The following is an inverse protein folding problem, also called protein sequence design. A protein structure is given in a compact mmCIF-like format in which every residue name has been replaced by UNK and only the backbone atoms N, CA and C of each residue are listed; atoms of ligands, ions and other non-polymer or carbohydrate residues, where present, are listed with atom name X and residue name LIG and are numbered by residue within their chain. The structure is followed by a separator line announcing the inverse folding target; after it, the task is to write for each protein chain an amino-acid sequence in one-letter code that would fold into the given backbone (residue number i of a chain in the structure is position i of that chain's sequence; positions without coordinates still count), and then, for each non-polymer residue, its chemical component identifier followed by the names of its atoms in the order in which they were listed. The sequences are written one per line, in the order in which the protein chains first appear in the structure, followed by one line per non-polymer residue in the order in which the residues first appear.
data_IF_269436372331
#
_entry.id   IF_269436372331
#
_cell.length_a   1.000
_cell.length_b   1.000
_cell.length_c   1.000
_cell.angle_alpha   90.00
_cell.angle_beta   90.00
_cell.angle_gamma   90.00
#
_symmetry.space_group_name_H-M   'P 1'
#
loop_
_entity.id
_entity.type
_entity.pdbx_description
1 polymer ?
#
# COMPACT_ATOMS: atom_id res chain seq x y z
N UNK A 1 14.85 3.37 23.20
CA UNK A 1 14.56 4.77 23.94
C UNK A 1 15.02 5.29 24.59
N UNK A 2 14.10 4.57 25.92
CA UNK A 2 13.97 5.03 27.18
C UNK A 2 15.78 4.45 27.80
N UNK A 3 16.55 3.72 27.91
CA UNK A 3 17.74 3.54 28.24
C UNK A 3 18.78 4.31 27.27
N UNK A 4 18.24 4.74 26.10
CA UNK A 4 19.31 5.45 24.93
C UNK A 4 19.43 6.78 25.36
N UNK A 5 18.16 7.38 26.44
CA UNK A 5 18.38 8.48 26.94
C UNK A 5 18.69 8.61 28.73
N UNK A 6 19.08 7.50 28.73
CA UNK A 6 19.60 7.90 30.40
C UNK A 6 18.20 7.86 31.35
N UNK A 7 17.21 7.46 30.82
CA UNK A 7 16.00 7.14 31.39
C UNK A 7 15.69 5.66 32.30
N UNK A 8 15.68 5.88 33.50
CA UNK A 8 15.34 4.52 34.25
C UNK A 8 14.40 4.18 33.97
N UNK A 9 13.86 2.75 33.42
CA UNK A 9 12.03 2.56 33.11
C UNK A 9 11.24 2.26 34.13
N UNK A 10 10.14 3.00 34.10
CA UNK A 10 9.40 2.28 35.27
C UNK A 10 9.04 1.09 35.68
N UNK A 11 8.64 0.66 36.43
CA UNK A 11 8.63 -0.66 37.46
C UNK A 11 7.12 -1.02 36.46
N UNK A 12 6.98 -3.27 36.24
CA UNK A 12 5.70 -2.99 35.29
C UNK A 12 4.36 -2.79 35.80
N UNK A 13 4.15 -2.75 37.28
CA UNK A 13 3.22 -2.15 37.77
C UNK A 13 3.04 -0.46 37.71
N UNK A 14 4.02 -0.06 37.77
CA UNK A 14 4.01 1.67 37.16
C UNK A 14 3.35 1.97 36.26
N UNK A 15 4.22 1.47 35.04
CA UNK A 15 3.78 1.46 33.51
C UNK A 15 2.53 1.39 33.53
N UNK A 16 1.62 0.19 33.62
CA UNK A 16 0.33 -0.60 33.86
C UNK A 16 -0.82 0.63 34.15
N UNK A 17 -0.15 1.17 35.43
CA UNK A 17 -1.19 2.36 36.23
C UNK A 17 -1.14 3.46 35.75
N UNK A 18 -0.19 4.20 34.94
CA UNK A 18 0.47 5.62 34.37
C UNK A 18 -0.66 5.16 32.91
N UNK A 19 -0.27 3.61 32.51
CA UNK A 19 -1.04 4.09 31.02
C UNK A 19 -2.64 4.24 31.26
N UNK A 20 -2.98 3.84 32.11
CA UNK A 20 -4.42 3.83 32.25
C UNK A 20 -5.28 5.20 32.59
N UNK A 21 -4.22 6.09 32.76
CA UNK A 21 -4.74 7.66 33.24
C UNK A 21 -4.11 8.12 32.18
N UNK A 22 -3.60 7.71 30.60
CA UNK A 22 -3.03 8.39 29.45
C UNK A 22 -3.90 7.15 28.11
N UNK A 23 -4.22 6.44 28.35
CA UNK A 23 -4.90 5.62 27.16
C UNK A 23 -6.31 6.30 26.90
N UNK A 24 -6.96 6.95 27.54
CA UNK A 24 -8.28 7.78 27.01
C UNK A 24 -7.68 8.97 25.91
N UNK A 25 -6.83 9.60 26.70
CA UNK A 25 -6.14 10.78 26.01
C UNK A 25 -5.44 10.13 24.59
N UNK A 26 -4.93 8.93 24.59
CA UNK A 26 -3.93 8.93 23.07
C UNK A 26 -5.49 8.46 22.28
N UNK A 27 -6.15 7.60 22.95
CA UNK A 27 -7.33 7.13 21.86
C UNK A 27 -8.09 8.63 21.52
N UNK A 28 -8.71 9.29 22.04
CA UNK A 28 -8.62 10.85 21.94
C UNK A 28 -8.23 11.62 20.46
N UNK A 29 -7.20 11.28 21.18
CA UNK A 29 -6.10 12.01 20.10
C UNK A 29 -6.10 11.85 19.07
N UNK A 30 -6.12 10.50 18.61
CA UNK A 30 -5.67 9.85 17.98
C UNK A 30 -7.55 9.65 16.77
N UNK A 31 -8.57 9.56 17.49
CA UNK A 31 -9.50 10.19 16.93
C UNK A 31 -9.89 11.71 16.12
N UNK A 32 -9.28 12.44 17.14
CA UNK A 32 -9.40 14.32 16.62
C UNK A 32 -8.55 14.15 15.59
N UNK A 33 -7.34 13.28 15.32
CA UNK A 33 -6.70 13.73 14.25
C UNK A 33 -7.33 12.48 13.50
N UNK A 34 -7.50 12.01 12.99
CA UNK A 34 -8.52 11.13 11.99
C UNK A 34 -9.58 12.06 11.35
N UNK A 35 -10.10 12.23 12.61
CA UNK A 35 -11.34 13.81 12.03
C UNK A 35 -11.10 14.76 11.52
N UNK A 36 -9.44 15.25 11.86
CA UNK A 36 -9.51 16.81 11.05
C UNK A 36 -8.58 16.48 10.18
N UNK A 37 -8.19 15.20 9.44
CA UNK A 37 -7.13 15.07 8.27
C UNK A 37 -8.83 14.50 7.28
N UNK A 38 -9.91 13.81 8.01
CA UNK A 38 -11.54 13.69 7.23
C UNK A 38 -11.86 14.75 7.25
N UNK A 39 -11.85 15.56 7.59
CA UNK A 39 -12.90 16.97 7.21
C UNK A 39 -11.91 17.81 6.72
N UNK A 40 -10.35 17.78 6.20
CA UNK A 40 -9.63 18.47 5.49
C UNK A 40 -9.73 18.04 4.00
N UNK A 41 -10.22 16.67 3.62
CA UNK A 41 -10.01 15.64 2.38
C UNK A 41 -10.41 16.80 1.46
N UNK A 42 -9.87 16.57 0.34
CA UNK A 42 -10.09 17.07 -1.07
C UNK A 42 -11.43 16.40 -1.50
N UNK A 43 -11.80 17.11 -2.87
CA UNK A 43 -12.54 15.97 -3.48
C UNK A 43 -11.59 15.11 -4.53
N UNK A 44 -12.21 13.86 -5.38
CA UNK A 44 -11.45 13.06 -6.17
C UNK A 44 -10.40 12.44 -5.20
N UNK A 45 -10.54 12.12 -4.08
CA UNK A 45 -9.48 11.08 -3.08
C UNK A 45 -9.77 9.62 -3.63
N UNK A 46 -8.25 9.11 -4.03
CA UNK A 46 -8.04 8.12 -3.36
C UNK A 46 -7.74 7.51 -2.21
N UNK A 47 -8.42 6.59 -1.71
CA UNK A 47 -8.68 6.02 0.30
C UNK A 47 -7.12 4.59 -0.49
N UNK A 48 -6.13 4.75 0.23
CA UNK A 48 -5.45 3.74 0.64
C UNK A 48 -5.84 2.78 1.66
N UNK A 49 -5.35 1.27 1.61
CA UNK A 49 -5.63 0.73 2.87
C UNK A 49 -4.63 -0.07 3.41
N UNK A 50 -4.38 -0.79 4.42
CA UNK A 50 -3.65 -1.79 4.46
C UNK A 50 -4.37 -2.36 6.24
N UNK A 51 -3.78 -3.47 6.56
CA UNK A 51 -4.31 -4.21 7.68
C UNK A 51 -2.83 -4.69 8.87
N UNK A 52 -2.60 -4.44 9.75
CA UNK A 52 -1.63 -4.52 10.53
C UNK A 52 -2.23 -5.53 11.81
N UNK A 53 -1.36 -6.56 12.18
CA UNK A 53 -1.61 -7.86 12.79
C UNK A 53 -0.75 -7.95 14.35
N UNK A 54 -1.35 -7.87 15.28
CA UNK A 54 -0.74 -8.06 16.31
C UNK A 54 0.59 -9.41 16.30
N UNK A 55 0.32 -9.88 15.43
CA UNK A 55 1.27 -11.49 15.08
C UNK A 55 0.77 -11.98 14.23
N UNK A 56 1.88 -12.60 13.43
CA UNK A 56 2.61 -13.31 12.35
C UNK A 56 1.21 -14.28 12.08
N UNK A 57 0.46 -14.94 13.17
CA UNK A 57 -0.57 -16.09 12.97
C UNK A 57 -1.59 -16.38 14.51
N UNK A 58 -2.45 -16.41 13.44
CA UNK A 58 -4.18 -16.48 14.79
C UNK A 58 -3.65 -15.14 15.77
N UNK A 59 -3.69 -13.93 14.94
CA UNK A 59 -3.70 -12.67 15.45
C UNK A 59 -5.25 -12.85 16.28
N UNK A 60 -4.93 -11.90 17.84
CA UNK A 60 -5.97 -11.66 18.28
C UNK A 60 -6.22 -9.67 18.51
N UNK A 61 -5.95 -9.43 17.81
CA UNK A 61 -5.79 -8.08 17.44
C UNK A 61 -5.92 -7.39 16.22
N UNK A 62 -6.10 -6.98 15.16
CA UNK A 62 -5.87 -6.13 13.68
C UNK A 62 -6.41 -4.73 14.16
N UNK A 63 -5.35 -3.93 13.49
CA UNK A 63 -5.75 -2.74 13.12
C UNK A 63 -5.91 -2.24 11.64
N UNK A 64 -6.88 -1.90 10.80
CA UNK A 64 -7.12 -1.38 9.53
C UNK A 64 -6.71 -0.20 9.48
N UNK A 65 -5.86 0.82 8.91
CA UNK A 65 -5.67 2.22 8.57
C UNK A 65 -6.36 2.79 6.84
N UNK A 66 -6.82 3.41 7.07
CA UNK A 66 -7.70 3.89 5.76
C UNK A 66 -6.69 5.61 5.45
N UNK A 67 -5.85 5.85 4.63
CA UNK A 67 -5.13 6.68 4.14
C UNK A 67 -5.75 7.49 2.87
N UNK A 68 -5.60 8.74 3.39
CA UNK A 68 -5.65 9.45 2.03
C UNK A 68 -4.32 9.78 1.06
N UNK A 69 -4.74 9.31 0.37
CA UNK A 69 -3.33 8.96 -1.24
C UNK A 69 -2.76 10.50 -1.34
N UNK A 70 -3.61 11.53 -1.48
CA UNK A 70 -3.15 13.19 -1.25
C UNK A 70 -2.71 13.71 -0.59
N UNK A 71 -3.12 13.83 1.13
CA UNK A 71 -2.20 14.43 2.07
C UNK A 71 -1.43 13.26 2.60
N UNK A 72 -1.43 12.13 2.28
CA UNK A 72 -0.57 11.22 3.22
C UNK A 72 -1.00 11.00 4.67
N UNK A 73 -2.12 10.79 4.97
CA UNK A 73 -3.05 11.22 6.47
C UNK A 73 -3.70 10.08 6.88
N UNK A 74 -3.85 9.21 7.86
CA UNK A 74 -4.91 8.70 8.24
C UNK A 74 -6.23 9.57 8.64
N UNK A 75 -7.44 8.68 7.86
CA UNK A 75 -7.97 9.26 7.68
C UNK A 75 -8.97 8.59 9.03
N UNK A 76 -9.37 7.52 9.22
CA UNK A 76 -9.73 6.75 9.27
C UNK A 76 -8.75 5.36 9.94
N UNK A 77 -9.59 4.98 11.27
CA UNK A 77 -8.93 3.36 11.70
C UNK A 77 -10.30 2.49 12.16
N UNK A 78 -9.89 1.36 12.11
CA UNK A 78 -10.93 0.33 12.62
C UNK A 78 -10.37 -0.89 13.42
N UNK A 79 -10.16 -1.08 14.84
CA UNK A 79 -9.83 -2.04 15.35
C UNK A 79 -10.80 -2.83 15.65
N UNK A 80 -9.80 -4.24 15.61
CA UNK A 80 -10.59 -5.65 15.39
C UNK A 80 -9.99 -6.33 16.48
N UNK A 81 -10.55 -6.35 17.68
CA UNK A 81 -10.24 -7.35 18.76
C UNK A 81 -11.56 -8.80 18.36
N UNK A 82 -10.25 -10.52 18.33
CA UNK A 82 -10.52 -11.19 18.56
C UNK A 82 -11.45 -11.67 19.51
N UNK A 83 -12.78 -11.94 19.19
CA UNK A 83 -13.55 -13.06 20.59
C UNK A 83 -13.09 -14.11 20.85
N UNK A 84 -12.26 -14.77 21.79
CA UNK A 84 -12.25 -16.10 22.43
C UNK A 84 -13.02 -16.04 23.96
N UNK A 85 -12.59 -17.71 24.64
CA UNK A 85 -12.38 -17.64 26.08
C UNK A 85 -11.95 -17.06 26.85
N UNK A 86 -11.14 -16.50 26.32
CA UNK A 86 -10.04 -16.02 27.28
C UNK A 86 -10.32 -14.02 27.20
N UNK A 87 -10.85 -13.19 26.27
CA UNK A 87 -10.45 -12.29 25.44
C UNK A 87 -11.80 -12.02 25.07
N UNK A 88 -12.64 -10.70 25.97
CA UNK A 88 -13.74 -10.22 24.89
C UNK A 88 -13.58 -9.29 23.97
N UNK A 89 -13.64 -9.84 22.51
CA UNK A 89 -13.23 -8.77 21.56
C UNK A 89 -14.78 -8.56 20.64
N UNK A 90 -14.17 -7.49 19.93
CA UNK A 90 -15.34 -7.27 19.01
C UNK A 90 -15.79 -8.02 17.21
N UNK A 91 -14.78 -9.01 17.49
CA UNK A 91 -14.85 -9.75 15.84
C UNK A 91 -14.86 -11.27 16.28
N UNK A 92 -15.88 -12.07 16.02
CA UNK A 92 -16.17 -13.26 15.92
C UNK A 92 -15.65 -14.17 15.11
N UNK A 93 -15.47 -13.84 14.08
CA UNK A 93 -14.41 -14.71 12.86
C UNK A 93 -13.13 -14.96 13.15
N UNK A 94 -12.76 -16.03 12.16
CA UNK A 94 -11.03 -15.64 11.91
C UNK A 94 -10.30 -14.79 11.55
N UNK A 95 -8.95 -15.24 12.50
CA UNK A 95 -7.98 -13.72 12.25
C UNK A 95 -7.91 -13.50 10.87
N UNK A 96 -7.31 -13.36 9.69
CA UNK A 96 -7.25 -13.49 8.57
C UNK A 96 -8.85 -12.72 7.80
N UNK A 97 -10.04 -12.67 8.68
CA UNK A 97 -11.06 -11.97 8.41
C UNK A 97 -11.04 -10.47 9.28
N UNK A 98 -10.51 -10.18 10.06
CA UNK A 98 -10.30 -9.06 10.90
C UNK A 98 -10.22 -7.69 9.74
N UNK A 99 -9.14 -7.87 8.71
CA UNK A 99 -9.08 -6.71 8.52
C UNK A 99 -10.24 -6.23 6.92
N UNK A 100 -10.60 -7.31 6.41
CA UNK A 100 -11.70 -7.10 5.73
C UNK A 100 -13.11 -7.00 6.63
N UNK A 101 -13.49 -7.06 7.65
CA UNK A 101 -13.96 -6.37 8.77
C UNK A 101 -13.70 -4.76 8.70
N UNK A 102 -12.64 -4.44 9.33
CA UNK A 102 -12.60 -3.01 9.70
C UNK A 102 -12.86 -2.79 8.26
N UNK A 103 -12.65 -2.76 7.00
CA UNK A 103 -13.13 -2.25 5.60
C UNK A 103 -14.72 -2.47 5.26
N UNK A 104 -15.24 -3.19 6.12
CA UNK A 104 -16.75 -3.21 6.28
C UNK A 104 -17.31 -2.17 6.79
N UNK A 105 -16.52 -1.55 8.21
CA UNK A 105 -16.68 -0.54 9.00
C UNK A 105 -16.79 0.45 8.40
N UNK A 106 -15.35 0.88 7.58
CA UNK A 106 -14.74 2.02 6.98
C UNK A 106 -16.44 2.11 5.53
N UNK A 107 -16.61 1.01 4.77
CA UNK A 107 -17.51 1.12 3.99
C UNK A 107 -18.85 1.99 4.90
N UNK A 108 -19.29 1.50 5.76
CA UNK A 108 -20.52 1.97 6.25
C UNK A 108 -20.01 3.13 6.76
N UNK A 109 -19.17 3.62 7.23
CA UNK A 109 -19.47 4.91 7.53
C UNK A 109 -19.06 6.10 6.54
N UNK A 110 -18.41 5.75 4.62
CA UNK A 110 -17.71 6.59 4.03
C UNK A 110 -18.24 6.60 2.69
N UNK A 111 -19.09 5.38 2.78
CA UNK A 111 -19.64 5.08 1.44
C UNK A 111 -20.70 6.21 0.39
N UNK A 112 -21.12 7.33 1.35
CA UNK A 112 -21.68 8.39 0.66
C UNK A 112 -20.78 9.71 0.75
N UNK A 113 -20.02 9.49 1.28
CA UNK A 113 -18.44 10.65 0.43
C UNK A 113 -18.62 10.74 -0.86
N UNK A 114 -18.80 11.93 -1.63
CA UNK A 114 -18.29 12.22 -2.68
C UNK A 114 -17.18 13.03 -3.02
N UNK A 115 -16.65 12.80 -2.23
CA UNK A 115 -15.18 13.40 -2.29
C UNK A 115 -14.50 12.33 -2.24
N UNK A 116 -15.03 10.72 -1.78
CA UNK A 116 -13.90 9.50 -2.29
C UNK A 116 -14.21 9.14 -3.79
N UNK A 117 -13.53 8.97 -4.33
CA UNK A 117 -13.47 8.70 -6.02
C UNK A 117 -12.41 7.15 -6.02
N UNK A 118 -11.76 6.42 -5.19
CA UNK A 118 -11.68 4.94 -5.28
C UNK A 118 -11.17 4.77 -4.42
N UNK A 119 -10.30 3.48 -4.67
CA UNK A 119 -9.41 2.78 -2.71
C UNK A 119 -8.31 2.08 -3.81
N UNK A 120 -7.30 1.86 -3.28
CA UNK A 120 -5.89 1.00 -3.56
C UNK A 120 -5.81 0.62 -2.22
N UNK A 121 -5.26 -0.46 -2.98
CA UNK A 121 -5.27 -1.86 -1.67
C UNK A 121 -4.09 -2.81 -1.96
N UNK A 122 -3.91 -3.49 -0.96
CA UNK A 122 -2.69 -5.16 -1.69
C UNK A 122 -4.14 -5.71 -2.70
N UNK A 123 -3.87 -6.66 -3.53
CA UNK A 123 -4.59 -7.93 -4.32
C UNK A 123 -5.45 -8.77 -3.31
N UNK A 124 -6.13 -8.61 -2.42
CA UNK A 124 -6.87 -9.37 -2.22
C UNK A 124 -8.17 -9.70 -2.15
N UNK A 125 -8.85 -10.56 -2.80
CA UNK A 125 -9.89 -10.67 -3.22
C UNK A 125 -11.35 -10.36 -2.62
N UNK A 126 -10.97 -10.43 -1.05
CA UNK A 126 -12.15 -10.54 0.22
C UNK A 126 -12.65 -8.85 0.22
N UNK A 127 -11.27 -8.26 0.31
CA UNK A 127 -11.62 -6.89 0.51
C UNK A 127 -12.16 -6.15 -0.66
N UNK A 128 -11.86 -6.65 -1.98
CA UNK A 128 -12.60 -5.82 -3.57
C UNK A 128 -13.72 -6.02 -3.36
N UNK A 129 -14.30 -7.57 -2.79
CA UNK A 129 -15.76 -8.00 -2.80
C UNK A 129 -16.83 -7.07 -1.85
N UNK A 130 -15.87 -6.43 -1.06
CA UNK A 130 -16.86 -5.63 0.30
C UNK A 130 -17.11 -4.48 -0.11
N UNK A 131 -16.25 -3.92 -1.21
CA UNK A 131 -16.85 -2.59 -2.03
C UNK A 131 -18.10 -3.23 -3.11
N UNK A 132 -17.94 -4.23 -3.64
CA UNK A 132 -18.77 -4.36 -5.25
C UNK A 132 -20.10 -4.58 -4.53
N UNK A 133 -20.03 -5.44 -3.29
CA UNK A 133 -21.55 -5.82 -2.73
C UNK A 133 -21.97 -4.62 -1.70
N UNK A 134 -21.38 -4.00 -1.49
CA UNK A 134 -22.12 -2.53 -0.84
C UNK A 134 -22.42 -1.54 -1.65
N UNK A 135 -22.60 -1.75 -3.31
CA UNK A 135 -23.28 -0.78 -4.32
C UNK A 135 -21.99 0.61 -4.05
N UNK A 136 -21.10 0.77 -3.34
CA UNK A 136 -19.96 1.81 -3.94
C UNK A 136 -19.71 1.64 -4.69
N UNK A 137 -19.69 1.68 -6.40
CA UNK A 137 -19.42 1.62 -7.36
C UNK A 137 -17.95 2.37 -7.55
N UNK A 138 -16.92 2.61 -6.78
CA UNK A 138 -15.75 3.52 -7.02
C UNK A 138 -14.52 2.31 -7.31
N UNK A 139 -13.94 3.31 -8.55
CA UNK A 139 -12.63 2.63 -8.94
C UNK A 139 -12.11 1.72 -7.83
N UNK A 140 -11.56 0.70 -8.45
CA UNK A 140 -9.94 -0.06 -7.61
C UNK A 140 -9.07 0.12 -8.26
N UNK A 141 -7.74 0.27 -7.19
CA UNK A 141 -6.63 0.52 -7.82
C UNK A 141 -5.57 -0.35 -7.21
N UNK A 142 -4.09 -1.04 -7.78
CA UNK A 142 -3.77 -2.19 -6.97
C UNK A 142 -2.23 -1.35 -6.76
N UNK A 143 -2.24 -1.46 -5.12
CA UNK A 143 -0.38 -1.12 -5.00
C UNK A 143 0.50 -1.40 -6.17
N UNK A 144 1.37 -0.93 -6.11
CA UNK A 144 2.67 -0.33 -7.25
C UNK A 144 3.73 -1.91 -6.60
N UNK A 145 3.51 -2.00 -5.66
CA UNK A 145 4.73 -2.90 -5.52
C UNK A 145 3.91 -4.22 -5.82
N UNK A 146 2.80 -4.36 -4.77
CA UNK A 146 1.87 -5.54 -5.60
C UNK A 146 1.46 -6.09 -6.67
N UNK A 147 1.73 -5.09 -7.53
CA UNK A 147 1.65 -5.05 -9.74
C UNK A 147 2.82 -5.53 -9.90
N UNK A 148 4.08 -4.92 -8.94
CA UNK A 148 5.48 -5.48 -9.32
C UNK A 148 5.55 -7.13 -9.21
N UNK A 149 5.44 -7.36 -7.79
CA UNK A 149 5.40 -9.05 -7.89
C UNK A 149 4.56 -9.61 -8.33
N UNK A 150 3.26 -9.36 -8.36
CA UNK A 150 2.68 -9.98 -9.74
C UNK A 150 3.09 -9.88 -11.14
N UNK A 151 3.72 -8.78 -11.65
CA UNK A 151 4.65 -9.18 -12.58
C UNK A 151 5.71 -9.85 -13.08
N UNK A 152 6.54 -10.14 -11.77
CA UNK A 152 7.45 -11.01 -11.36
C UNK A 152 7.11 -12.33 -11.48
N UNK A 153 6.07 -12.55 -10.65
CA UNK A 153 5.47 -14.10 -10.72
C UNK A 153 4.71 -14.87 -11.81
N UNK A 154 4.24 -13.36 -12.75
CA UNK A 154 3.48 -14.07 -14.27
C UNK A 154 4.96 -14.45 -14.88
N UNK A 155 5.71 -13.38 -15.20
CA UNK A 155 7.25 -13.36 -15.28
C UNK A 155 8.19 -15.12 -15.77
N UNK A 156 7.71 -15.48 -14.51
CA UNK A 156 8.69 -16.63 -13.69
C UNK A 156 7.79 -17.99 -14.71
N UNK A 157 6.22 -17.76 -14.55
CA UNK A 157 5.60 -18.87 -14.67
C UNK A 157 5.81 -18.98 -16.34
N UNK A 158 5.81 -18.04 -17.20
CA UNK A 158 6.19 -17.69 -18.59
C UNK A 158 7.43 -18.04 -18.73
N UNK A 159 8.27 -17.34 -18.49
CA UNK A 159 9.40 -17.82 -18.34
C UNK A 159 9.76 -19.69 -18.36
N UNK A 160 9.37 -19.82 -17.53
CA UNK A 160 9.37 -21.53 -16.71
C UNK A 160 8.89 -22.49 -17.96
N UNK A 161 7.43 -21.96 -18.52
CA UNK A 161 6.68 -22.76 -19.50
C UNK A 161 7.91 -22.59 -20.84
N UNK A 162 8.62 -21.60 -21.21
CA UNK A 162 9.69 -21.29 -22.35
C UNK A 162 11.10 -21.70 -22.47
N UNK A 163 11.10 -22.65 -21.30
CA UNK A 163 12.48 -23.67 -20.52
C UNK A 163 13.98 -22.60 -20.44
N UNK A 164 13.34 -21.39 -19.74
CA UNK A 164 14.37 -20.00 -19.44
C UNK A 164 15.13 -19.24 -20.41
N UNK A 165 14.38 -19.13 -21.47
CA UNK A 165 14.32 -18.64 -22.88
C UNK A 165 14.55 -17.05 -22.96
N UNK A 166 13.41 -17.13 -21.89
CA UNK A 166 13.48 -15.65 -21.65
C UNK A 166 14.30 -14.63 -20.77
N UNK A 167 15.21 -15.38 -20.38
CA UNK A 167 16.51 -14.81 -19.37
C UNK A 167 17.07 -13.09 -19.59
N UNK A 168 17.25 -12.43 -18.91
CA UNK A 168 17.70 -10.94 -18.92
C UNK A 168 16.42 -10.17 -19.53
N UNK A 169 15.44 -10.72 -19.49
CA UNK A 169 13.95 -9.87 -19.79
C UNK A 169 13.60 -9.43 -19.22
N UNK A 170 13.54 -10.16 -17.67
CA UNK A 170 12.76 -9.54 -16.82
C UNK A 170 13.58 -8.49 -16.58
N UNK A 171 14.39 -8.13 -15.92
CA UNK A 171 15.04 -6.95 -15.45
C UNK A 171 14.62 -5.66 -16.32
N UNK A 172 14.84 -5.77 -17.82
CA UNK A 172 14.60 -4.49 -18.90
C UNK A 172 12.83 -4.08 -18.83
N UNK A 173 12.14 -5.03 -18.63
CA UNK A 173 10.64 -5.03 -19.11
C UNK A 173 10.15 -4.77 -17.62
N UNK A 174 10.43 -4.67 -16.56
CA UNK A 174 10.36 -4.28 -15.35
C UNK A 174 11.13 -2.76 -15.12
N UNK A 175 11.93 -2.49 -15.28
CA UNK A 175 12.24 -1.36 -15.61
C UNK A 175 11.59 -0.23 -16.47
N UNK A 176 11.20 -0.89 -17.63
CA UNK A 176 10.59 -0.06 -18.51
C UNK A 176 8.92 -0.17 -17.94
N UNK A 177 8.56 -0.63 -17.29
CA UNK A 177 7.33 -1.04 -16.73
C UNK A 177 6.73 0.24 -15.45
N UNK A 178 8.12 0.03 -14.37
CA UNK A 178 8.12 1.61 -13.81
C UNK A 178 8.30 2.54 -14.55
N UNK A 179 8.88 2.61 -15.49
CA UNK A 179 8.85 4.52 -16.79
C UNK A 179 7.54 4.53 -16.81
N UNK A 180 6.63 3.98 -17.66
CA UNK A 180 5.19 3.80 -17.61
C UNK A 180 4.50 3.90 -16.40
N UNK A 181 4.60 3.73 -15.43
CA UNK A 181 3.55 4.34 -14.05
C UNK A 181 3.90 5.60 -13.99
N UNK A 182 5.68 6.10 -14.07
CA UNK A 182 5.29 7.73 -13.69
C UNK A 182 5.19 8.20 -15.21
N UNK A 183 5.10 8.12 -16.20
CA UNK A 183 5.34 8.69 -17.76
C UNK A 183 3.53 9.40 -17.24
N UNK A 184 3.68 10.32 -17.57
CA UNK A 184 2.54 11.56 -17.53
C UNK A 184 1.63 11.59 -18.58
N UNK A 185 0.67 10.00 -18.49
CA UNK A 185 0.13 10.13 -19.52
C UNK A 185 -1.07 9.68 -19.34
N UNK A 186 -1.89 9.47 -20.68
CA UNK A 186 -3.19 8.29 -19.92
C UNK A 186 -2.92 6.64 -20.22
N UNK A 187 -3.88 6.04 -19.03
CA UNK A 187 -3.75 4.27 -18.96
C UNK A 187 -3.55 3.88 -20.34
N UNK A 188 -4.10 4.46 -21.82
CA UNK A 188 -4.16 3.63 -22.60
C UNK A 188 -3.35 4.26 -23.61
N UNK A 189 -2.27 4.98 -23.42
CA UNK A 189 -1.04 5.28 -24.14
C UNK A 189 -0.26 4.65 -23.20
N UNK A 190 -0.18 4.55 -22.01
CA UNK A 190 0.68 3.93 -21.28
C UNK A 190 0.63 1.71 -21.58
N UNK A 191 -0.68 1.83 -22.63
CA UNK A 191 -0.95 -0.01 -22.50
C UNK A 191 -0.10 0.37 -24.07
N UNK A 192 -0.38 1.27 -25.01
CA UNK A 192 0.42 1.14 -26.02
C UNK A 192 1.92 1.19 -26.15
N UNK A 193 2.34 1.73 -25.43
CA UNK A 193 3.81 1.73 -24.89
C UNK A 193 4.18 0.42 -24.54
N UNK A 194 3.41 0.03 -23.98
CA UNK A 194 3.43 -1.57 -22.94
C UNK A 194 3.44 -2.54 -24.24
N UNK A 195 2.97 -2.93 -24.84
CA UNK A 195 2.69 -3.51 -26.42
C UNK A 195 3.65 -3.38 -27.04
N UNK A 196 3.97 -1.81 -27.76
CA UNK A 196 4.70 -1.51 -28.46
C UNK A 196 6.93 -2.10 -27.33
N UNK A 197 6.59 -2.81 -26.33
CA UNK A 197 7.64 -3.45 -26.21
C UNK A 197 8.34 -4.50 -26.94
N UNK A 198 7.20 -5.34 -27.44
CA UNK A 198 7.67 -6.27 -28.44
C UNK A 198 8.30 -5.92 -29.80
N UNK A 199 7.67 -5.24 -30.38
CA UNK A 199 8.86 -4.56 -31.32
C UNK A 199 10.25 -3.67 -30.97
N UNK A 200 10.11 -3.14 -30.03
CA UNK A 200 11.51 -2.68 -29.83
C UNK A 200 12.62 -4.14 -29.44
N UNK A 201 11.80 -5.14 -29.19
CA UNK A 201 12.89 -6.75 -28.73
C UNK A 201 13.02 -7.22 -30.09
N UNK A 202 12.37 -6.72 -31.22
CA UNK A 202 12.19 -7.32 -32.64
C UNK A 202 13.31 -6.10 -33.39
N UNK A 203 13.72 -5.17 -32.92
CA UNK A 203 14.28 -4.23 -33.38
C UNK A 203 13.46 -3.23 -34.08
N UNK A 204 12.42 -3.00 -33.88
CA UNK A 204 11.91 -1.93 -34.47
C UNK A 204 11.46 -0.91 -33.15
N UNK A 205 11.93 0.51 -33.48
CA UNK A 205 12.24 1.67 -32.63
C UNK A 205 10.99 2.48 -33.21
N UNK A 206 10.64 2.63 -34.48
CA UNK A 206 9.69 3.97 -34.69
C UNK A 206 8.65 4.30 -33.65
N UNK A 207 8.32 3.53 -32.36
CA UNK A 207 7.12 3.74 -31.44
C UNK A 207 7.62 3.75 -30.38
N UNK A 208 9.26 3.60 -30.03
CA UNK A 208 9.98 3.86 -28.80
C UNK A 208 9.97 4.96 -28.00
N UNK A 209 9.85 5.19 -26.49
CA UNK A 209 9.84 6.63 -25.96
C UNK A 209 11.16 7.21 -25.74
N UNK A 210 12.23 6.78 -26.31
CA UNK A 210 13.69 7.19 -26.62
C UNK A 210 14.25 7.29 -27.57
N UNK A 211 15.48 8.16 -28.14
CA UNK A 211 15.73 8.13 -29.50
C UNK A 211 17.05 6.80 -29.79
N UNK A 212 17.23 6.99 -30.67
CA UNK A 212 18.31 5.84 -31.22
C UNK A 212 19.30 6.03 -30.88
N UNK A 213 20.16 7.27 -30.41
CA UNK A 213 21.20 8.18 -30.22
C UNK A 213 21.13 7.81 -28.52
N UNK A 214 20.15 7.95 -27.87
CA UNK A 214 20.26 7.37 -26.07
C UNK A 214 20.76 6.15 -25.84
N UNK A 215 20.92 5.03 -26.62
CA UNK A 215 21.53 3.87 -26.67
C UNK A 215 23.19 3.63 -26.70
N UNK A 216 24.36 5.08 -27.24
CA UNK A 216 25.42 5.02 -27.15
C UNK A 216 25.92 5.85 -25.92
N UNK A 217 25.11 6.46 -25.20
CA UNK A 217 26.01 7.46 -23.71
C UNK A 217 25.65 6.85 -22.35
N UNK A 218 26.86 6.45 -22.34
CA UNK A 218 27.16 6.31 -20.60
C UNK A 218 26.53 4.46 -20.01
N UNK A 219 27.20 4.01 -20.30
CA UNK A 219 28.26 3.19 -19.28
C UNK A 219 29.70 3.46 -19.30
N UNK A 220 29.42 4.75 -18.25
CA UNK A 220 30.69 5.40 -17.58
C UNK A 220 30.14 5.59 -16.30
N UNK A 221 30.62 4.33 -15.07
CA UNK A 221 30.67 4.46 -14.26
C UNK A 221 31.11 6.01 -13.51
N UNK A 222 30.22 6.79 -13.12
CA UNK A 222 30.69 7.66 -12.02
C UNK A 222 30.17 7.11 -10.61
N UNK A 223 31.45 6.89 -9.58
CA UNK A 223 31.63 6.64 -8.16
C UNK A 223 30.05 7.34 -7.55
N UNK A 224 29.86 6.64 -6.54
CA UNK A 224 29.21 6.51 -5.50
C UNK A 224 29.62 7.75 -4.95
N UNK A 225 29.01 9.24 -5.09
CA UNK A 225 28.97 10.24 -3.91
C UNK A 225 28.00 9.75 -2.89
N UNK A 226 28.82 9.29 -1.88
CA UNK A 226 28.20 9.06 0.01
C UNK A 226 27.16 10.58 0.00
N UNK A 227 26.31 10.47 0.33
CA UNK A 227 25.28 11.65 1.07
C UNK A 227 25.74 11.52 2.57
N UNK A 228 26.50 12.33 2.85
CA UNK A 228 26.11 12.69 4.17
C UNK A 228 25.44 13.60 4.40
N UNK A 229 24.74 13.30 5.78
CA UNK A 229 22.88 13.39 6.11
C UNK A 229 23.65 14.71 7.34
N UNK A 230 23.41 15.62 6.93
CA UNK A 230 23.22 17.00 7.74
C UNK A 230 22.07 17.28 8.61
N UNK A 231 22.31 17.09 10.37
CA UNK A 231 20.67 17.47 10.71
C UNK A 231 21.19 18.83 11.19
N UNK A 232 20.03 19.90 10.43
CA UNK A 232 19.70 20.69 11.39
C UNK A 232 18.01 20.48 11.78
#
# INVERSE_FOLDING_TARGET
MLAWNSITPPSKSTYYRNLHRVENAICRMAEESCKHYWDAMDHNTIIAFDGSWSQRRNAFHCITDFIDTKNRKIVYFSIKEKNNHKLFGNFAGASNGMEVSGVKDFVKYAKYDKRISGFCHDRDAKSSNVFANSQWNIPEYIDKNHMTKSFDKIFKEVNSKYQRKLFGLRARLRNYLNVLYYLDESVDEKKKHWMNSLNHYCGDHSECLHSREDNKSKIKSKKKKTREFVWD
#
